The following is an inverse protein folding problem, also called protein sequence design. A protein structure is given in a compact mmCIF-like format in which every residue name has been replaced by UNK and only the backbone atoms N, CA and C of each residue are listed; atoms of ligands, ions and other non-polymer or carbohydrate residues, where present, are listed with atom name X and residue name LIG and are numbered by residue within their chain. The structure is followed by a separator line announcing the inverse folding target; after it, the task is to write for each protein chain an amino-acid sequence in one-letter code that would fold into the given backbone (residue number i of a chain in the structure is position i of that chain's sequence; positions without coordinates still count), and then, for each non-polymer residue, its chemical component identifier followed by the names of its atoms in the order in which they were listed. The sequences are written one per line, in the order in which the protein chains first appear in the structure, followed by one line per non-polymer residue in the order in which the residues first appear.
data_IF_071270689829
#
_entry.id   IF_071270689829
#
_cell.length_a   1.000
_cell.length_b   1.000
_cell.length_c   1.000
_cell.angle_alpha   90.00
_cell.angle_beta   90.00
_cell.angle_gamma   90.00
#
_symmetry.space_group_name_H-M   'P 1'
#
loop_
_entity.id
_entity.type
_entity.pdbx_description
1 polymer ?
#
# COMPACT_ATOMS: atom_id res chain seq x y z
N UNK A 1 9.90 -28.32 -3.32
CA UNK A 1 10.16 -26.72 -3.09
C UNK A 1 12.03 -26.83 -2.71
N UNK A 2 12.28 -26.01 -3.97
CA UNK A 2 13.76 -25.56 -3.72
C UNK A 2 13.95 -24.49 -2.49
N UNK A 3 15.33 -24.99 -2.09
CA UNK A 3 15.02 -23.95 -0.62
C UNK A 3 15.35 -22.06 -1.12
N UNK A 4 15.82 -21.78 -1.99
CA UNK A 4 15.95 -20.82 -2.36
C UNK A 4 14.31 -20.13 -2.55
N UNK A 5 13.55 -20.72 -3.03
CA UNK A 5 12.06 -19.93 -3.45
C UNK A 5 11.32 -20.37 -2.01
N UNK A 6 11.66 -20.97 -0.85
CA UNK A 6 10.93 -20.49 0.03
C UNK A 6 11.84 -19.48 0.76
N UNK A 7 12.97 -18.90 0.59
CA UNK A 7 13.48 -17.51 1.33
C UNK A 7 12.76 -16.50 0.08
N UNK A 8 12.39 -16.39 -1.28
CA UNK A 8 12.08 -15.72 -2.18
C UNK A 8 10.78 -15.27 -1.41
N UNK A 9 9.52 -16.59 -1.35
CA UNK A 9 8.67 -16.41 -0.60
C UNK A 9 8.56 -16.04 0.33
N UNK A 10 9.34 -16.01 1.65
CA UNK A 10 9.24 -15.16 2.95
C UNK A 10 9.65 -13.61 2.64
N UNK A 11 10.54 -13.42 1.66
CA UNK A 11 10.75 -12.22 1.29
C UNK A 11 9.75 -11.12 0.94
N UNK A 12 9.22 -12.26 0.32
CA UNK A 12 7.98 -11.15 -0.77
C UNK A 12 7.05 -11.14 0.27
N UNK A 13 6.72 -12.20 0.98
CA UNK A 13 5.17 -12.09 2.36
C UNK A 13 5.94 -10.87 3.17
N UNK A 14 7.26 -11.04 4.00
CA UNK A 14 7.45 -9.82 4.27
C UNK A 14 7.71 -8.43 3.98
N UNK A 15 8.23 -8.53 2.87
CA UNK A 15 8.30 -7.24 2.49
C UNK A 15 6.27 -6.60 2.32
N UNK A 16 6.11 -7.57 1.57
CA UNK A 16 4.34 -7.29 1.22
C UNK A 16 3.51 -6.43 2.81
N UNK A 17 4.19 -7.27 3.64
CA UNK A 17 3.64 -6.73 4.97
C UNK A 17 4.05 -5.82 5.76
N UNK A 18 5.39 -5.62 5.41
CA UNK A 18 6.07 -4.24 6.13
C UNK A 18 4.95 -3.17 5.00
N UNK A 19 4.94 -3.12 4.06
CA UNK A 19 4.45 -2.25 2.94
C UNK A 19 3.45 -1.89 3.31
N UNK A 20 2.20 -2.79 3.64
CA UNK A 20 0.66 -2.91 4.06
C UNK A 20 0.69 -2.08 5.44
N UNK A 21 1.64 -2.56 6.44
CA UNK A 21 1.82 -1.59 7.86
C UNK A 21 2.01 -0.36 7.65
N UNK A 22 3.81 -0.05 6.84
CA UNK A 22 3.84 1.05 6.12
C UNK A 22 2.42 2.34 5.62
N UNK A 23 1.92 1.89 4.48
CA UNK A 23 1.13 2.40 4.02
C UNK A 23 -0.28 2.78 5.01
N UNK A 24 -0.27 1.94 5.90
CA UNK A 24 -1.68 2.07 6.84
C UNK A 24 -1.12 2.92 7.38
N UNK A 25 0.06 2.89 8.25
CA UNK A 25 0.68 3.53 9.55
C UNK A 25 0.57 5.16 8.88
N UNK A 26 1.69 5.31 7.86
CA UNK A 26 2.19 6.22 7.84
C UNK A 26 1.06 7.84 7.60
N UNK A 27 -0.17 7.25 6.64
CA UNK A 27 -0.86 8.84 6.43
C UNK A 27 -1.82 8.79 7.88
N UNK A 28 -2.04 7.91 8.80
CA UNK A 28 -2.58 7.89 9.92
C UNK A 28 -1.87 8.96 10.67
N UNK A 29 0.05 8.73 10.75
CA UNK A 29 0.91 9.25 11.29
C UNK A 29 0.91 10.85 11.01
N UNK A 30 0.70 11.04 9.10
CA UNK A 30 0.68 12.18 8.95
C UNK A 30 -0.61 13.01 9.23
N UNK A 31 -1.85 12.47 9.40
CA UNK A 31 -2.67 13.56 9.57
C UNK A 31 -2.70 13.53 11.31
N UNK A 32 -1.60 12.72 12.19
CA UNK A 32 -1.77 13.22 13.95
C UNK A 32 -0.57 13.89 13.89
N UNK A 33 0.23 13.81 13.47
CA UNK A 33 1.43 14.79 13.54
C UNK A 33 1.78 16.16 13.81
N UNK A 34 0.92 17.10 12.59
CA UNK A 34 0.58 18.78 12.69
C UNK A 34 -0.47 18.82 14.07
N UNK A 35 -1.32 18.11 14.36
CA UNK A 35 -1.54 18.38 15.89
C UNK A 35 -0.64 18.43 17.16
N UNK A 36 -0.02 17.25 16.62
CA UNK A 36 1.67 17.47 17.98
C UNK A 36 2.29 18.68 17.58
N UNK A 37 2.61 19.50 16.56
CA UNK A 37 3.42 20.57 16.41
C UNK A 37 4.58 20.19 15.65
N UNK A 38 4.31 18.77 14.94
CA UNK A 38 5.84 18.57 14.07
C UNK A 38 5.61 18.64 12.85
N UNK A 39 4.39 19.39 12.25
CA UNK A 39 4.00 20.26 11.05
C UNK A 39 5.42 20.20 10.30
N UNK A 40 6.54 20.99 11.00
CA UNK A 40 7.91 21.17 10.06
C UNK A 40 8.57 20.68 9.80
N UNK A 41 8.52 18.96 10.16
CA UNK A 41 8.87 18.07 10.07
C UNK A 41 8.64 17.03 8.84
N UNK A 42 7.57 17.71 8.71
CA UNK A 42 7.04 16.81 7.46
C UNK A 42 6.34 18.06 6.39
N UNK A 43 7.65 18.35 5.96
CA UNK A 43 7.48 19.28 4.41
C UNK A 43 6.97 18.40 3.44
N UNK A 44 6.18 19.65 2.31
CA UNK A 44 5.52 18.82 1.02
C UNK A 44 6.72 17.92 0.60
N UNK A 45 7.54 17.81 0.67
CA UNK A 45 8.65 16.96 0.11
C UNK A 45 8.77 15.29 0.63
N UNK A 46 8.26 15.29 1.80
CA UNK A 46 8.42 13.53 2.78
C UNK A 46 6.72 13.50 1.64
N UNK A 47 5.81 14.13 2.20
CA UNK A 47 4.74 13.72 1.32
C UNK A 47 4.36 13.59 -0.23
N UNK A 48 5.15 14.39 -1.43
CA UNK A 48 5.31 13.68 -2.53
C UNK A 48 6.20 12.43 -2.31
N UNK A 49 7.76 12.05 -1.77
CA UNK A 49 8.35 10.96 -1.65
C UNK A 49 7.63 9.97 -1.03
N UNK A 50 6.75 10.27 -0.54
CA UNK A 50 5.36 8.84 0.80
C UNK A 50 4.82 8.59 -0.61
N UNK A 51 4.00 9.24 -1.21
CA UNK A 51 3.09 8.63 -2.29
C UNK A 51 3.87 7.83 -3.27
N UNK A 52 4.86 8.97 -4.08
CA UNK A 52 5.62 8.06 -5.12
C UNK A 52 6.16 6.56 -4.82
N UNK A 53 6.79 6.38 -3.69
CA UNK A 53 7.48 5.67 -2.74
C UNK A 53 6.12 4.65 -3.01
N UNK A 54 4.61 4.60 -2.32
CA UNK A 54 3.59 3.45 -2.03
C UNK A 54 3.68 3.62 -3.54
N UNK A 55 3.29 4.43 -4.07
CA UNK A 55 2.80 3.76 -5.61
C UNK A 55 4.13 2.98 -6.71
N UNK A 56 5.06 3.37 -6.42
CA UNK A 56 5.69 2.14 -6.92
C UNK A 56 6.11 1.01 -6.54
N UNK A 57 6.44 0.62 -5.30
CA UNK A 57 6.14 -0.76 -4.18
C UNK A 57 4.69 -1.18 -4.76
N UNK A 58 3.31 -0.67 -4.48
CA UNK A 58 2.32 -0.86 -4.96
C UNK A 58 1.89 -1.87 -6.24
N UNK A 59 2.22 -0.67 -7.24
CA UNK A 59 2.78 -1.53 -8.76
C UNK A 59 3.35 -2.58 -8.84
N UNK A 60 4.45 -2.55 -8.69
CA UNK A 60 5.83 -3.41 -8.63
C UNK A 60 4.83 -4.65 -8.02
N UNK A 61 4.09 -5.06 -6.88
CA UNK A 61 3.98 -5.65 -5.62
C UNK A 61 2.84 -6.25 -6.34
N UNK A 62 2.12 -5.52 -7.02
CA UNK A 62 0.25 -6.27 -7.75
C UNK A 62 1.10 -6.77 -8.90
N UNK A 63 1.65 -5.72 -9.46
CA UNK A 63 1.82 -6.43 -10.89
C UNK A 63 2.19 -7.62 -10.91
N UNK A 64 3.29 -7.88 -9.95
CA UNK A 64 3.74 -9.10 -9.34
C UNK A 64 2.48 -10.37 -9.18
N UNK A 65 2.41 -10.10 -8.41
CA UNK A 65 0.86 -10.98 -7.96
C UNK A 65 -0.03 -11.13 -8.95
N UNK A 66 -0.63 -9.91 -9.41
CA UNK A 66 -1.70 -10.83 -10.88
C UNK A 66 -1.32 -10.94 -11.75
N UNK A 67 0.11 -11.13 -12.15
CA UNK A 67 0.87 -12.13 -13.10
C UNK A 67 0.69 -13.65 -12.76
N UNK A 68 0.74 -13.89 -11.06
CA UNK A 68 0.69 -15.62 -10.62
C UNK A 68 -0.82 -15.65 -10.59
N UNK A 69 -1.98 -14.94 -10.18
CA UNK A 69 -3.64 -15.10 -9.89
C UNK A 69 -4.48 -14.42 -10.73
N UNK A 70 -3.89 -13.35 -11.51
CA UNK A 70 -4.66 -13.34 -12.52
C UNK A 70 -6.38 -12.93 -12.13
N UNK A 71 -5.98 -12.36 -10.47
CA UNK A 71 -7.72 -11.02 -9.71
C UNK A 71 -7.39 -10.40 -9.65
N UNK A 72 -8.42 -9.56 -10.00
CA UNK A 72 -8.38 -7.91 -10.21
C UNK A 72 -8.97 -7.40 -8.95
N UNK A 73 -9.29 -7.86 -8.17
CA UNK A 73 -9.95 -7.37 -6.90
C UNK A 73 -8.78 -6.75 -6.22
N UNK A 74 -7.59 -7.04 -6.24
CA UNK A 74 -6.15 -6.40 -5.31
C UNK A 74 -5.76 -4.96 -6.00
N UNK A 75 -6.06 -5.46 -7.71
CA UNK A 75 -5.45 -4.44 -8.39
C UNK A 75 -6.36 -3.45 -8.31
N UNK A 76 -7.83 -3.57 -8.04
CA UNK A 76 -9.07 -2.38 -8.51
C UNK A 76 -8.46 -1.59 -6.85
N UNK A 77 -8.66 -1.99 -5.46
CA UNK A 77 -8.50 -1.70 -4.75
C UNK A 77 -7.16 -0.68 -4.60
N UNK A 78 -5.85 -1.05 -4.95
CA UNK A 78 -4.82 -0.64 -5.27
C UNK A 78 -5.19 0.67 -5.83
N UNK A 79 -5.48 0.63 -7.27
CA UNK A 79 -5.98 1.68 -8.32
C UNK A 79 -6.63 2.74 -7.21
N UNK A 80 -7.65 2.38 -6.67
CA UNK A 80 -8.60 3.29 -6.10
C UNK A 80 -7.63 3.77 -5.19
N UNK A 81 -7.34 3.09 -3.82
CA UNK A 81 -6.47 4.11 -3.02
C UNK A 81 -4.93 4.80 -3.56
N UNK A 82 -4.16 4.65 -4.96
CA UNK A 82 -3.93 5.41 -5.59
C UNK A 82 -4.42 6.63 -5.87
N UNK A 83 -5.53 6.18 -7.13
CA UNK A 83 -5.94 7.99 -7.37
C UNK A 83 -6.22 8.51 -6.14
N UNK A 84 -6.83 8.17 -4.91
CA UNK A 84 -7.15 8.90 -3.99
C UNK A 84 -6.06 9.93 -3.16
N UNK A 85 -4.62 8.81 -3.03
CA UNK A 85 -3.63 9.84 -2.75
C UNK A 85 -2.88 10.77 -3.50
N UNK A 86 -3.07 10.59 -4.87
CA UNK A 86 -2.97 11.45 -6.04
C UNK A 86 -3.54 12.43 -6.12
N UNK A 87 -5.30 12.71 -5.62
CA UNK A 87 -6.19 13.47 -5.72
C UNK A 87 -5.65 14.09 -4.48
N UNK A 88 -5.01 13.63 -3.70
CA UNK A 88 -4.74 14.38 -2.53
C UNK A 88 -3.89 15.55 -2.20
N UNK A 89 -3.37 14.90 -3.56
CA UNK A 89 -1.67 15.50 -3.22
C UNK A 89 -1.62 16.85 -4.19
N UNK A 90 -2.52 16.85 -5.29
CA UNK A 90 -2.32 17.34 -6.65
C UNK A 90 -3.43 18.33 -6.48
N UNK A 91 -4.79 17.85 -5.60
CA UNK A 91 -5.83 18.93 -5.85
C UNK A 91 -5.92 19.72 -5.10
N UNK A 92 -4.81 21.20 -5.35
CA UNK A 92 -5.10 22.28 -4.35
C UNK A 92 -5.83 22.76 -3.54
N UNK A 93 -7.21 22.17 -3.47
CA UNK A 93 -8.16 23.03 -2.39
C UNK A 93 -7.88 22.01 -1.46
N UNK A 94 -8.20 20.79 -1.38
CA UNK A 94 -8.10 20.04 -1.00
C UNK A 94 -6.66 19.67 -0.09
N UNK A 95 -5.68 19.90 -0.74
CA UNK A 95 -4.36 20.56 0.17
C UNK A 95 -4.32 21.34 0.70
N UNK A 96 -4.88 22.70 0.65
CA UNK A 96 -4.54 23.66 1.68
C UNK A 96 -6.18 23.26 2.74
N UNK A 97 -6.64 22.18 2.88
CA UNK A 97 -7.92 21.72 3.65
C UNK A 97 -7.35 20.62 4.68
N UNK A 98 -6.85 20.95 5.93
CA UNK A 98 -5.88 20.30 6.62
C UNK A 98 -7.56 18.85 7.08
N UNK A 99 -8.90 19.04 7.40
CA UNK A 99 -9.09 17.96 7.38
C UNK A 99 -9.57 17.18 6.15
N UNK A 100 -10.14 17.50 5.25
CA UNK A 100 -10.60 17.01 3.86
C UNK A 100 -9.45 15.99 3.52
N UNK A 101 -8.08 16.81 3.32
CA UNK A 101 -7.06 16.16 2.98
C UNK A 101 -6.50 14.87 3.81
N UNK A 102 -6.51 15.28 5.08
CA UNK A 102 -6.41 14.19 5.71
C UNK A 102 -7.36 12.48 6.12
N UNK A 103 -8.57 12.85 5.87
CA UNK A 103 -9.44 12.10 5.51
C UNK A 103 -9.15 11.42 3.81
N UNK A 104 -9.05 12.26 2.70
CA UNK A 104 -8.75 11.29 1.75
C UNK A 104 -7.16 10.69 1.80
N UNK A 105 -6.13 11.24 2.39
CA UNK A 105 -5.16 10.49 2.72
C UNK A 105 -4.81 9.23 3.17
N UNK A 106 -6.25 9.36 4.38
CA UNK A 106 -6.15 8.08 5.41
C UNK A 106 -6.73 7.31 4.25
N UNK A 107 -7.78 7.42 3.40
CA UNK A 107 -8.84 6.32 2.98
C UNK A 107 -8.02 5.53 1.93
N UNK A 108 -7.24 6.17 0.93
CA UNK A 108 -6.12 6.31 0.33
C UNK A 108 -5.13 5.15 0.50
N UNK A 109 -4.52 5.90 1.80
CA UNK A 109 -3.49 5.08 2.50
C UNK A 109 -4.17 3.49 2.92
N UNK A 110 -4.93 3.74 3.38
CA UNK A 110 -6.16 2.40 3.81
C UNK A 110 -6.55 1.08 2.57
N UNK A 111 -7.04 1.72 1.86
CA UNK A 111 -7.39 0.86 0.41
C UNK A 111 -6.13 0.32 -0.10
N UNK A 112 -4.84 1.03 -0.25
CA UNK A 112 -3.47 0.25 -0.42
C UNK A 112 -3.30 -0.66 0.36
N UNK A 113 -3.61 -0.06 1.76
CA UNK A 113 -2.97 -1.54 2.51
C UNK A 113 -3.75 -3.17 2.58
N UNK A 114 -4.86 -2.42 2.08
CA UNK A 114 -5.94 -3.23 1.86
C UNK A 114 -5.55 -4.34 0.88
N UNK A 115 -5.10 -3.78 -0.30
CA UNK A 115 -5.24 -3.91 -1.28
C UNK A 115 -3.58 -5.31 -1.59
N UNK A 116 -2.44 -4.69 -0.01
CA UNK A 116 -1.27 -5.71 -0.03
C UNK A 116 -1.54 -6.76 0.57
N UNK A 117 -2.75 -6.82 1.61
CA UNK A 117 -3.43 -7.39 2.78
C UNK A 117 -3.97 -8.55 1.64
N UNK A 118 -5.08 -8.49 0.52
CA UNK A 118 -5.43 -9.16 -0.43
C UNK A 118 -5.13 -9.90 -1.48
N UNK A 119 -3.69 -9.03 -1.70
CA UNK A 119 -2.53 -9.67 -2.62
C UNK A 119 -1.95 -11.35 -1.63
N UNK A 120 -1.81 -10.77 -0.40
CA UNK A 120 -0.60 -11.46 0.52
C UNK A 120 -2.03 -12.51 0.90
N UNK A 121 -3.03 -12.61 1.04
CA UNK A 121 -3.75 -13.89 1.10
C UNK A 121 -4.27 -14.40 0.28
N UNK A 122 -4.14 -13.89 -1.41
CA UNK A 122 -4.09 -14.99 -2.44
C UNK A 122 -3.17 -15.50 -2.41
N UNK A 123 -2.03 -15.01 -2.27
CA UNK A 123 -0.70 -15.94 -2.60
C UNK A 123 -0.19 -16.78 -1.67
N UNK A 124 -1.16 -16.67 -0.29
CA UNK A 124 -1.23 -18.07 0.69
C UNK A 124 -1.85 -19.21 0.04
N UNK A 125 -3.35 -18.49 -0.06
CA UNK A 125 -3.85 -19.91 -0.92
C UNK A 125 -3.52 -20.89 -1.54
N UNK A 126 -3.19 -20.60 -2.10
CA UNK A 126 -2.51 -20.91 -3.91
C UNK A 126 -1.06 -21.93 -3.18
N UNK A 127 -0.67 -21.33 -2.40
CA UNK A 127 0.93 -22.90 -1.76
C UNK A 127 0.04 -24.14 -1.12
N UNK A 128 -1.24 -24.29 -1.05
CA UNK A 128 -2.03 -24.99 0.06
C UNK A 128 -2.39 -25.88 -1.16
N UNK A 129 -3.10 -25.36 -1.93
CA UNK A 129 -3.73 -26.57 -3.25
C UNK A 129 -2.56 -27.30 -4.20
N UNK A 130 -1.60 -26.97 -4.09
CA UNK A 130 -0.74 -27.58 -5.04
C UNK A 130 0.03 -28.85 -4.19
N UNK A 131 -0.07 -28.79 -2.97
CA UNK A 131 0.27 -29.87 -2.07
C UNK A 131 -0.23 -30.82 -1.88
N UNK A 132 -1.91 -30.70 -1.87
CA UNK A 132 -2.50 -32.14 -1.95
C UNK A 132 -3.21 -32.93 -2.88
N UNK A 133 -2.81 -32.74 -4.06
CA UNK A 133 -2.84 -33.58 -5.08
C UNK A 133 -1.82 -34.46 -5.41
N UNK A 134 -2.43 -35.74 -3.94
CA UNK A 134 -2.05 -37.37 -4.13
C UNK A 134 -2.98 -38.02 -4.22
#
# INVERSE_FOLDING_TARGET
MNPLQRWIDRFGAAGSLLCAVHCAVLPLLLAVLPSLGLSSLLGEGVEWATVVFVSVLGLFSLVWGYRQHRIFRALTLLLTGLALLWVGLLYQPLHLSTVPHAVVMTLGGTLVGLAHLVNLRLNHWHVHDASCAH
#
